data_IF_937491854795
#
_entry.id   IF_937491854795
#
_cell.length_a   1.000
_cell.length_b   1.000
_cell.length_c   1.000
_cell.angle_alpha   90.00
_cell.angle_beta   90.00
_cell.angle_gamma   90.00
#
_symmetry.space_group_name_H-M   'P 1'
#
loop_
_entity.id
_entity.type
_entity.pdbx_description
1 polymer ?
#
# COMPACT_ATOMS: atom_id res chain seq x y z
N UNK A 1 -22.85 2.60 13.33
CA UNK A 1 -22.31 3.63 14.31
C UNK A 1 -21.06 4.28 13.67
N UNK A 2 -21.40 4.80 12.61
CA UNK A 2 -19.32 5.17 11.76
C UNK A 2 -18.91 5.81 12.28
N UNK A 3 -17.81 5.40 12.71
CA UNK A 3 -16.65 5.93 13.70
C UNK A 3 -16.06 7.16 12.92
N UNK A 4 -16.66 8.31 13.32
CA UNK A 4 -16.00 9.49 12.56
C UNK A 4 -14.56 9.60 12.60
N UNK A 5 -13.98 8.77 11.22
CA UNK A 5 -12.43 8.65 10.58
C UNK A 5 -11.87 10.07 11.54
N UNK A 6 -11.05 10.15 12.21
CA UNK A 6 -10.48 11.01 13.26
C UNK A 6 -9.09 11.10 12.20
N UNK A 7 -8.38 12.09 12.12
CA UNK A 7 -6.89 12.50 11.34
C UNK A 7 -5.79 12.07 12.50
N UNK A 8 -4.90 11.43 12.13
CA UNK A 8 -3.85 10.10 12.65
C UNK A 8 -2.44 10.74 12.35
N UNK A 9 -1.61 10.97 12.93
CA UNK A 9 -0.41 10.99 12.83
C UNK A 9 0.39 9.67 14.00
N UNK A 10 0.66 9.30 13.51
CA UNK A 10 1.59 8.29 14.54
C UNK A 10 3.09 7.90 13.56
N UNK A 11 4.46 8.39 15.00
CA UNK A 11 5.56 8.62 14.32
C UNK A 11 6.48 7.43 15.15
N UNK A 12 6.44 6.12 14.26
CA UNK A 12 7.62 5.67 14.96
C UNK A 12 9.40 6.01 14.88
N UNK A 13 9.85 5.95 15.92
CA UNK A 13 11.66 6.11 15.64
C UNK A 13 12.19 5.10 16.38
N UNK A 14 13.24 4.68 15.55
CA UNK A 14 14.53 3.95 16.42
C UNK A 14 15.73 4.59 16.31
N UNK A 15 16.31 4.32 16.92
CA UNK A 15 17.67 4.62 17.34
C UNK A 15 18.80 3.24 16.85
N UNK A 16 20.22 3.92 16.76
CA UNK A 16 21.20 2.75 16.09
C UNK A 16 21.29 1.29 16.53
N UNK A 17 20.82 1.08 18.18
CA UNK A 17 20.61 -0.06 18.87
C UNK A 17 19.48 -0.73 18.96
N UNK A 18 18.45 -0.34 17.74
CA UNK A 18 17.11 -0.90 17.75
C UNK A 18 16.07 -0.31 18.96
N UNK A 19 16.53 0.81 19.84
CA UNK A 19 15.79 1.18 20.61
C UNK A 19 14.72 2.22 20.12
N UNK A 20 13.24 1.95 20.85
CA UNK A 20 12.43 2.94 20.78
C UNK A 20 12.51 4.51 20.91
N UNK A 21 12.62 5.77 20.63
CA UNK A 21 12.67 6.83 20.40
C UNK A 21 10.93 7.25 20.47
N UNK A 22 11.04 8.47 21.46
CA UNK A 22 9.36 9.24 21.41
C UNK A 22 9.17 10.41 20.87
N UNK A 23 8.82 10.24 19.81
CA UNK A 23 8.66 11.39 18.45
C UNK A 23 7.03 11.73 18.49
N UNK A 24 6.50 12.64 19.52
CA UNK A 24 4.84 13.20 19.63
C UNK A 24 4.64 14.20 18.38
N UNK A 25 4.08 14.19 17.29
CA UNK A 25 3.50 14.98 16.71
C UNK A 25 4.64 15.99 15.97
N UNK A 26 4.08 16.40 15.04
CA UNK A 26 5.50 17.48 13.90
C UNK A 26 6.59 17.92 14.64
N UNK A 27 6.14 18.92 15.98
CA UNK A 27 7.17 19.70 16.41
C UNK A 27 8.52 18.45 16.87
N UNK A 28 8.46 17.22 17.19
CA UNK A 28 9.03 16.38 17.98
C UNK A 28 10.02 15.97 16.59
N UNK A 29 9.22 15.57 15.47
CA UNK A 29 9.34 14.83 14.01
C UNK A 29 10.49 15.64 13.27
N UNK A 30 10.45 17.16 13.49
CA UNK A 30 11.00 18.12 12.79
C UNK A 30 12.79 18.19 13.37
N UNK A 31 12.47 17.42 14.45
CA UNK A 31 14.25 17.56 15.35
C UNK A 31 14.76 16.09 15.18
N UNK A 32 13.76 15.51 15.36
CA UNK A 32 14.14 13.48 15.19
C UNK A 32 14.28 13.24 13.58
N UNK A 33 14.15 13.91 12.40
CA UNK A 33 14.33 14.06 11.05
C UNK A 33 15.83 14.78 10.86
N UNK A 34 16.37 15.57 11.47
CA UNK A 34 17.91 15.90 11.88
C UNK A 34 18.88 15.21 11.94
N UNK A 35 18.24 14.55 13.00
CA UNK A 35 19.17 13.49 13.78
C UNK A 35 19.30 11.75 12.33
N UNK A 36 20.50 11.94 12.06
CA UNK A 36 20.90 10.95 10.86
C UNK A 36 20.94 9.52 11.60
N UNK A 37 21.36 9.51 12.60
CA UNK A 37 20.73 8.04 13.35
C UNK A 37 19.74 8.01 13.53
N UNK A 38 18.41 8.35 13.99
CA UNK A 38 16.97 7.75 13.65
C UNK A 38 16.72 7.34 12.43
N UNK A 39 16.06 6.21 12.36
CA UNK A 39 14.87 5.52 11.53
C UNK A 39 13.76 6.18 12.08
N UNK A 40 12.62 6.42 10.80
CA UNK A 40 11.22 6.80 10.54
C UNK A 40 10.65 6.11 10.65
N UNK A 41 9.29 5.78 11.22
CA UNK A 41 7.99 5.32 9.93
C UNK A 41 7.00 6.81 10.89
N UNK A 42 6.81 7.33 9.81
CA UNK A 42 5.83 8.24 10.05
C UNK A 42 4.32 7.55 8.90
N UNK A 43 3.12 7.53 9.47
CA UNK A 43 2.11 6.54 9.09
C UNK A 43 0.99 7.97 9.39
N UNK A 44 0.03 8.01 8.53
CA UNK A 44 -0.54 9.87 8.25
C UNK A 44 -2.02 9.18 7.53
N UNK A 45 -3.02 9.39 8.34
CA UNK A 45 -4.59 8.98 7.91
C UNK A 45 -5.32 10.42 7.88
N UNK A 46 -6.41 11.04 7.18
CA UNK A 46 -6.63 11.54 7.14
C UNK A 46 -6.46 13.15 7.45
N UNK A 47 -5.32 13.18 6.69
CA UNK A 47 -4.57 14.60 6.69
C UNK A 47 -5.04 15.55 6.06
N UNK A 48 -5.54 16.62 6.53
CA UNK A 48 -5.91 18.00 6.08
C UNK A 48 -4.76 18.36 5.02
N UNK A 49 -5.11 19.55 4.04
CA UNK A 49 -4.29 19.84 3.33
C UNK A 49 -3.17 20.69 4.12
N UNK A 50 -3.33 21.32 5.31
CA UNK A 50 -2.36 21.83 5.76
C UNK A 50 -1.81 21.74 6.13
N UNK A 51 -2.23 20.68 7.38
CA UNK A 51 -1.38 19.14 7.71
C UNK A 51 -0.42 18.67 6.96
N UNK A 52 -0.94 18.50 5.34
CA UNK A 52 0.12 17.42 4.55
C UNK A 52 1.11 17.92 4.12
N UNK A 53 0.89 20.02 3.59
CA UNK A 53 1.76 20.53 3.60
C UNK A 53 2.91 20.84 4.43
N UNK A 54 2.85 20.69 5.52
CA UNK A 54 3.58 21.15 6.86
C UNK A 54 3.99 19.83 7.20
N UNK A 55 3.56 18.33 6.78
CA UNK A 55 4.40 17.30 6.95
C UNK A 55 5.21 17.01 5.84
N UNK A 56 5.13 17.62 4.68
CA UNK A 56 5.87 17.53 3.61
C UNK A 56 7.26 18.73 3.43
N UNK A 57 6.61 19.43 4.06
CA UNK A 57 8.00 20.41 4.36
C UNK A 57 9.08 20.07 5.30
N UNK A 58 8.15 19.75 6.36
CA UNK A 58 9.40 19.02 7.45
C UNK A 58 9.85 17.56 7.03
N UNK A 59 9.33 16.72 5.99
CA UNK A 59 10.21 15.74 5.50
C UNK A 59 11.01 15.98 4.04
N UNK A 60 10.87 17.49 3.77
CA UNK A 60 11.45 17.50 2.68
C UNK A 60 11.03 17.41 0.86
N UNK A 61 9.64 16.59 1.46
CA UNK A 61 8.78 15.93 0.08
C UNK A 61 9.01 16.95 -0.77
N UNK A 62 9.29 16.67 -2.18
CA UNK A 62 9.21 17.45 -3.20
C UNK A 62 7.98 17.53 -3.38
N UNK A 63 7.66 19.01 -4.34
CA UNK A 63 6.33 19.67 -4.52
C UNK A 63 4.99 18.52 -5.04
N UNK A 64 5.55 18.02 -6.11
CA UNK A 64 4.61 17.36 -7.53
C UNK A 64 4.50 15.86 -6.26
N UNK A 65 5.40 15.40 -5.38
CA UNK A 65 4.61 14.46 -4.44
C UNK A 65 3.56 14.74 -3.74
N UNK A 66 4.32 15.90 -3.20
CA UNK A 66 3.08 16.39 -1.98
C UNK A 66 1.40 16.51 -3.18
N UNK A 67 1.17 16.95 -4.00
CA UNK A 67 0.82 17.16 -5.32
C UNK A 67 -0.41 16.18 -5.03
N UNK A 68 0.40 14.76 -5.50
CA UNK A 68 -0.41 13.33 -6.12
C UNK A 68 -0.57 13.23 -4.95
N UNK A 69 -0.01 13.19 -3.82
CA UNK A 69 -0.39 12.63 -2.55
C UNK A 69 -1.94 13.36 -2.04
N UNK A 70 -2.20 14.95 -1.86
CA UNK A 70 -3.33 15.39 -2.01
C UNK A 70 -4.17 14.99 -3.09
N UNK A 71 -4.24 14.73 -4.31
CA UNK A 71 -5.31 14.71 -5.60
C UNK A 71 -5.86 13.61 -5.16
N UNK A 72 -4.64 12.16 -4.63
CA UNK A 72 -5.44 10.66 -4.30
C UNK A 72 -6.29 10.25 -5.54
N UNK A 73 -6.07 10.77 -6.70
CA UNK A 73 -6.87 9.70 -8.04
C UNK A 73 -5.60 9.19 -9.12
N UNK A 74 -4.53 9.18 -8.11
CA UNK A 74 -3.49 8.22 -9.48
C UNK A 74 -3.72 6.65 -9.21
N UNK A 75 -3.03 5.98 -10.34
CA UNK A 75 -2.73 4.87 -10.95
C UNK A 75 -1.48 3.99 -9.92
N UNK A 76 -1.32 3.37 -9.75
CA UNK A 76 -0.22 2.31 -8.98
C UNK A 76 1.00 2.74 -9.95
N UNK A 77 2.03 3.31 -9.12
CA UNK A 77 3.20 3.37 -9.74
C UNK A 77 4.44 3.85 -8.48
N UNK A 78 5.52 3.44 -9.38
CA UNK A 78 6.56 4.05 -8.58
C UNK A 78 7.45 4.95 -9.21
N UNK A 79 8.07 6.00 -8.62
CA UNK A 79 9.15 6.89 -9.27
C UNK A 79 10.36 7.46 -8.09
N UNK A 80 11.01 7.20 -8.96
CA UNK A 80 12.54 7.77 -7.94
C UNK A 80 12.60 9.93 -8.28
N UNK A 81 12.30 9.99 -6.92
CA UNK A 81 12.62 11.84 -7.43
C UNK A 81 13.84 12.16 -6.47
N UNK A 82 14.55 13.17 -6.51
CA UNK A 82 15.37 13.77 -5.52
C UNK A 82 15.57 12.63 -4.17
N UNK A 83 16.17 11.70 -4.40
CA UNK A 83 16.69 10.50 -3.66
C UNK A 83 15.63 9.66 -3.19
N UNK A 84 14.33 10.17 -3.06
CA UNK A 84 12.97 9.56 -2.43
C UNK A 84 12.60 8.79 -3.87
N UNK A 85 11.95 7.09 -3.37
CA UNK A 85 11.21 6.62 -3.97
C UNK A 85 9.88 6.55 -3.19
N UNK A 86 8.75 7.68 -3.97
CA UNK A 86 7.25 7.52 -4.40
C UNK A 86 6.86 6.16 -4.72
N UNK A 87 5.30 5.37 -4.12
CA UNK A 87 5.04 4.98 -4.63
C UNK A 87 3.60 4.86 -4.38
N UNK A 88 2.61 4.62 -5.36
CA UNK A 88 0.89 4.62 -4.86
C UNK A 88 0.90 3.02 -5.23
N UNK A 89 0.20 2.65 -4.27
CA UNK A 89 -0.49 1.34 -4.25
C UNK A 89 -1.93 1.24 -3.89
N UNK A 90 -2.85 0.23 -4.15
CA UNK A 90 -4.04 -0.19 -3.60
C UNK A 90 -4.51 -1.02 -3.00
N UNK A 91 -4.48 -0.88 -1.84
CA UNK A 91 -5.51 -2.13 -1.16
C UNK A 91 -6.68 -2.24 -1.67
N UNK A 92 -7.17 -3.68 -2.02
CA UNK A 92 -8.58 -4.24 -1.74
C UNK A 92 -9.02 -4.98 -0.92
N UNK A 93 -10.70 -4.55 -0.85
CA UNK A 93 -11.30 -5.59 0.16
C UNK A 93 -12.74 -5.54 -0.59
N UNK A 94 -13.44 -6.75 -0.45
CA UNK A 94 -14.81 -6.73 -0.99
C UNK A 94 -15.33 -7.11 0.06
N UNK A 95 -16.76 -5.47 -0.77
CA UNK A 95 -17.72 -5.24 0.49
C UNK A 95 -18.91 -5.18 -0.56
N UNK A 96 -19.25 -6.32 -1.40
CA UNK A 96 -20.20 -6.48 -2.35
C UNK A 96 -19.95 -6.29 -3.64
N UNK A 97 -19.39 -5.35 -4.13
CA UNK A 97 -17.83 -4.89 -4.53
C UNK A 97 -16.68 -4.47 -4.36
N UNK A 98 -15.87 -4.53 -5.42
CA UNK A 98 -14.76 -4.13 -5.25
C UNK A 98 -14.19 -2.84 -4.76
N UNK A 99 -13.39 -2.46 -3.65
CA UNK A 99 -13.34 -1.29 -3.00
C UNK A 99 -11.71 -1.31 -2.72
N UNK A 100 -11.64 0.20 -3.42
CA UNK A 100 -9.83 0.51 -3.83
C UNK A 100 -9.58 1.51 -2.97
N UNK A 101 -8.38 1.12 -1.62
CA UNK A 101 -7.87 2.34 -1.28
C UNK A 101 -6.99 2.38 -1.39
N UNK A 102 -6.34 4.07 -1.83
CA UNK A 102 -5.46 4.46 -2.37
C UNK A 102 -4.05 4.46 -0.91
N UNK A 103 -2.70 3.92 -1.62
CA UNK A 103 -1.74 4.05 -0.11
C UNK A 103 -0.75 4.81 -0.73
N UNK A 104 -0.12 6.16 -0.57
CA UNK A 104 0.92 6.46 -0.97
C UNK A 104 2.17 5.65 0.49
N UNK A 105 3.41 5.35 -0.57
CA UNK A 105 4.06 5.79 0.08
C UNK A 105 5.64 6.32 -0.47
N UNK A 106 6.41 7.17 0.67
CA UNK A 106 7.72 7.76 0.24
C UNK A 106 8.61 7.32 1.30
N UNK A 107 9.70 6.81 0.36
CA UNK A 107 10.76 5.58 0.93
C UNK A 107 11.80 6.41 0.99
N UNK A 108 12.76 6.72 2.09
CA UNK A 108 13.99 6.98 1.88
C UNK A 108 15.23 5.95 2.73
N UNK A 109 16.16 6.11 2.74
CA UNK A 109 17.48 5.27 3.29
C UNK A 109 17.09 4.98 4.83
N UNK A 110 16.36 6.21 5.29
CA UNK A 110 16.37 7.33 7.08
C UNK A 110 14.69 6.87 7.39
N UNK A 111 13.88 7.01 6.43
CA UNK A 111 12.42 6.97 6.76
C UNK A 111 11.28 6.15 5.64
N UNK A 112 10.07 5.97 6.12
CA UNK A 112 9.05 5.29 5.45
C UNK A 112 8.41 6.08 5.89
N UNK A 113 7.68 6.74 5.28
CA UNK A 113 5.92 7.73 5.05
C UNK A 113 5.06 6.79 4.35
N UNK A 114 3.77 6.91 5.33
CA UNK A 114 2.73 6.09 5.03
C UNK A 114 1.67 6.98 4.69
N UNK A 115 1.29 6.84 3.65
CA UNK A 115 -0.29 8.30 3.79
C UNK A 115 -1.38 7.43 2.89
N UNK A 116 -2.72 6.93 3.91
CA UNK A 116 -4.00 6.83 3.48
C UNK A 116 -5.23 6.90 3.66
N UNK A 117 -5.83 7.33 3.64
CA UNK A 117 -7.34 7.15 3.89
C UNK A 117 -8.07 6.02 5.43
N UNK A 118 -8.58 6.92 6.30
CA UNK A 118 -9.06 5.82 7.87
C UNK A 118 -9.06 4.73 7.33
N UNK A 119 -10.20 3.96 6.39
CA UNK A 119 -10.20 2.96 6.03
C UNK A 119 -9.36 2.09 5.81
N UNK A 120 -8.37 2.30 5.66
CA UNK A 120 -7.28 0.81 5.87
C UNK A 120 -6.33 1.87 7.04
N UNK A 121 -5.32 0.88 7.75
CA UNK A 121 -4.35 1.05 8.68
C UNK A 121 -2.81 0.05 8.34
N UNK A 122 -2.04 0.58 8.15
CA UNK A 122 -0.93 -0.96 8.21
C UNK A 122 -0.62 -1.09 9.34
N UNK A 123 -0.65 -0.77 10.50
CA UNK A 123 -0.65 -1.47 11.91
C UNK A 123 -1.37 -2.72 11.87
N UNK A 124 -2.52 -2.80 11.37
CA UNK A 124 -3.31 -4.47 11.10
C UNK A 124 -2.61 -5.27 10.44
N UNK A 125 -1.77 -4.77 10.13
CA UNK A 125 -0.75 -6.20 8.67
C UNK A 125 -0.07 -7.17 10.19
N UNK A 126 -0.49 -8.46 9.70
CA UNK A 126 0.28 -9.54 10.98
C UNK A 126 1.70 -9.42 10.96
N UNK A 127 2.64 -8.73 10.48
CA UNK A 127 4.09 -8.57 10.77
C UNK A 127 4.10 -7.68 11.89
N UNK A 128 3.19 -6.41 12.12
CA UNK A 128 3.24 -5.52 12.84
C UNK A 128 2.50 -5.63 14.38
N UNK A 129 2.15 -6.90 14.13
CA UNK A 129 1.36 -7.05 15.40
C UNK A 129 1.52 -6.96 16.86
N UNK A 130 1.76 -6.05 17.55
CA UNK A 130 2.61 -5.66 18.43
C UNK A 130 3.46 -4.64 19.04
N UNK A 131 4.39 -4.49 17.58
CA UNK A 131 5.78 -3.63 17.69
C UNK A 131 5.94 -3.45 16.06
N UNK A 132 5.89 -2.20 15.80
CA UNK A 132 7.15 -1.77 14.30
C UNK A 132 8.17 -1.96 14.67
N UNK A 133 8.79 -1.48 15.46
CA UNK A 133 10.29 -1.19 16.11
C UNK A 133 10.69 -2.09 15.82
N UNK A 134 11.01 -3.24 15.52
CA UNK A 134 12.16 -4.37 14.84
C UNK A 134 11.96 -4.78 13.69
N UNK A 135 11.09 -4.59 12.51
CA UNK A 135 11.10 -4.33 11.23
C UNK A 135 11.60 -2.90 10.81
N UNK A 136 11.28 -1.61 11.41
CA UNK A 136 12.21 -0.59 11.28
C UNK A 136 13.43 -0.73 11.61
N UNK A 137 13.64 -1.18 12.91
CA UNK A 137 15.13 -1.44 13.33
C UNK A 137 15.99 -2.31 11.68
N UNK A 138 15.53 -3.02 11.44
CA UNK A 138 15.89 -3.76 10.36
C UNK A 138 16.40 -2.53 8.88
N UNK A 139 15.13 -2.10 8.57
CA UNK A 139 15.21 -0.55 7.42
C UNK A 139 14.18 -0.92 6.79
N UNK A 140 14.05 0.95 6.70
CA UNK A 140 12.59 1.41 6.18
C UNK A 140 12.21 0.63 4.80
N UNK A 141 13.08 0.54 4.44
CA UNK A 141 13.09 -0.51 2.83
C UNK A 141 12.55 -2.28 3.79
N UNK A 142 12.77 -2.38 4.44
CA UNK A 142 12.24 -3.98 5.30
C UNK A 142 10.53 -3.49 5.66
N UNK A 143 10.64 -2.27 6.25
CA UNK A 143 8.84 -1.82 7.03
C UNK A 143 8.20 -2.08 5.56
N UNK A 144 8.85 -1.11 4.30
CA UNK A 144 7.75 -0.88 3.51
C UNK A 144 6.98 -2.47 2.99
N UNK A 145 8.18 -3.39 2.82
CA UNK A 145 8.10 -4.84 2.12
C UNK A 145 6.88 -5.30 2.82
N UNK A 146 7.13 -5.11 4.46
CA UNK A 146 5.70 -6.02 5.25
C UNK A 146 4.04 -5.93 5.51
N UNK A 147 4.14 -4.31 5.08
CA UNK A 147 3.19 -3.26 4.52
C UNK A 147 2.79 -3.78 3.31
N UNK A 148 3.51 -3.63 2.41
CA UNK A 148 3.35 -4.17 0.98
C UNK A 148 2.99 -5.32 0.95
N UNK A 149 3.20 -6.30 1.55
CA UNK A 149 3.22 -7.96 1.43
C UNK A 149 1.61 -8.19 2.20
N UNK A 150 1.40 -7.78 3.22
CA UNK A 150 0.00 -7.66 3.86
C UNK A 150 -1.11 -6.83 2.39
N UNK A 151 -0.19 -5.98 2.05
CA UNK A 151 -1.63 -5.12 0.83
C UNK A 151 -1.83 -5.95 -0.11
N UNK A 152 -0.30 -6.56 -0.68
CA UNK A 152 -0.82 -7.62 -1.60
C UNK A 152 -1.11 -9.11 -1.67
N UNK A 153 -1.56 -9.41 -0.17
CA UNK A 153 -2.31 -10.72 0.15
C UNK A 153 -3.69 -10.44 0.19
N UNK A 154 -3.97 -9.31 0.72
CA UNK A 154 -5.72 -8.87 0.52
C UNK A 154 -5.90 -9.09 -0.67
N UNK A 155 -5.06 -8.87 -2.04
CA UNK A 155 -5.71 -9.51 -2.76
C UNK A 155 -6.57 -10.67 -3.47
N UNK A 156 -5.67 -11.93 -2.58
CA UNK A 156 -6.70 -13.18 -3.04
C UNK A 156 -7.73 -13.37 -2.39
N UNK A 157 -8.11 -13.11 -0.73
CA UNK A 157 -10.04 -13.05 -0.64
C UNK A 157 -10.73 -12.09 -1.53
N UNK A 158 -9.96 -11.47 -2.48
CA UNK A 158 -11.15 -10.64 -3.40
C UNK A 158 -11.49 -11.71 -4.51
N UNK A 159 -9.96 -11.92 -4.80
CA UNK A 159 -10.21 -12.75 -6.04
C UNK A 159 -11.36 -14.42 -6.05
N UNK A 160 -10.98 -14.92 -4.36
CA UNK A 160 -11.72 -15.72 -4.40
C UNK A 160 -13.15 -15.58 -4.37
N UNK A 161 -13.22 -14.52 -4.23
CA UNK A 161 -15.03 -14.11 -3.82
C UNK A 161 -15.09 -13.96 -5.29
N UNK A 162 -14.81 -13.11 -5.85
CA UNK A 162 -15.03 -13.07 -7.57
C UNK A 162 -15.20 -14.14 -8.12
N UNK A 163 -14.03 -15.00 -7.95
CA UNK A 163 -14.05 -16.59 -8.80
C UNK A 163 -15.11 -17.82 -8.11
N UNK A 164 -15.84 -17.33 -7.01
CA UNK A 164 -16.69 -18.03 -6.16
C UNK A 164 -18.32 -17.96 -7.11
N UNK A 165 -18.08 -16.69 -7.05
CA UNK A 165 -19.43 -15.89 -7.86
C UNK A 165 -19.29 -15.82 -9.11
N UNK A 166 -18.42 -16.24 -9.88
CA UNK A 166 -18.57 -16.24 -11.22
C UNK A 166 -18.99 -17.89 -11.66
N UNK A 167 -18.21 -18.81 -11.10
CA UNK A 167 -19.04 -20.66 -10.87
C UNK A 167 -20.51 -20.46 -10.61
N UNK A 168 -21.05 -19.44 -9.34
CA UNK A 168 -21.92 -19.86 -9.32
C UNK A 168 -22.96 -19.24 -10.64
N UNK A 169 -22.47 -18.24 -11.05
CA UNK A 169 -23.55 -17.85 -12.42
C UNK A 169 -23.18 -18.54 -13.35
N UNK A 170 -22.19 -19.52 -13.82
CA UNK A 170 -22.24 -20.23 -14.92
C UNK A 170 -22.93 -21.46 -14.62
N UNK A 171 -23.49 -21.81 -13.11
CA UNK A 171 -24.11 -22.99 -12.71
C UNK A 171 -25.48 -22.43 -13.13
N UNK A 172 -26.02 -21.71 -12.85
CA UNK A 172 -27.06 -20.77 -12.69
C UNK A 172 -27.63 -20.65 -14.44
N UNK A 173 -26.77 -20.35 -15.28
CA UNK A 173 -26.81 -19.88 -16.71
C UNK A 173 -27.20 -21.08 -17.29
N UNK A 174 -26.89 -22.91 -16.59
CA UNK A 174 -26.76 -23.95 -17.83
C UNK A 174 -28.19 -24.13 -16.57
N UNK A 175 -28.57 -24.21 -15.50
CA UNK A 175 -30.00 -24.49 -15.16
C UNK A 175 -31.13 -24.03 -15.70
N UNK A 176 -31.25 -21.91 -15.82
CA UNK A 176 -32.02 -21.33 -16.44
C UNK A 176 -31.37 -20.09 -16.62
N UNK A 177 -32.29 -20.07 -18.24
CA UNK A 177 -32.14 -19.05 -19.20
C UNK A 177 -32.83 -17.50 -18.57
N UNK A 178 -32.10 -16.91 -17.66
CA UNK A 178 -32.71 -15.62 -17.26
C UNK A 178 -31.79 -14.71 -17.53
N UNK A 179 -32.45 -13.34 -17.59
CA UNK A 179 -31.57 -11.88 -18.07
C UNK A 179 -31.16 -11.10 -16.78
N UNK A 180 -31.19 -11.59 -15.54
CA UNK A 180 -30.56 -11.25 -14.22
C UNK A 180 -29.20 -11.80 -14.47
N UNK A 181 -28.81 -12.75 -14.90
CA UNK A 181 -27.32 -13.06 -14.78
C UNK A 181 -26.77 -12.49 -15.93
N UNK A 182 -27.08 -11.66 -17.03
CA UNK A 182 -26.37 -11.00 -18.42
C UNK A 182 -25.90 -9.57 -16.81
N UNK A 183 -26.52 -9.08 -16.10
CA UNK A 183 -25.99 -7.74 -15.47
C UNK A 183 -25.10 -7.99 -14.53
N UNK A 184 -25.03 -9.30 -13.73
CA UNK A 184 -24.31 -9.71 -12.87
C UNK A 184 -23.13 -10.15 -13.52
N UNK A 185 -22.86 -10.19 -14.57
CA UNK A 185 -21.73 -11.16 -15.19
C UNK A 185 -21.41 -10.09 -15.81
N UNK A 186 -21.86 -8.78 -16.22
CA UNK A 186 -21.43 -7.18 -16.47
C UNK A 186 -20.41 -6.57 -15.45
N UNK A 187 -21.17 -6.80 -14.19
CA UNK A 187 -20.52 -6.53 -12.80
C UNK A 187 -19.10 -7.49 -12.48
N UNK A 188 -19.45 -7.98 -12.45
CA UNK A 188 -17.93 -9.55 -12.27
C UNK A 188 -16.93 -9.11 -13.18
N UNK A 189 -16.82 -8.63 -14.91
CA UNK A 189 -16.29 -8.32 -15.71
C UNK A 189 -15.87 -6.85 -15.07
N UNK A 190 -16.61 -5.95 -14.66
CA UNK A 190 -15.66 -4.83 -14.31
C UNK A 190 -14.90 -4.35 -12.81
N UNK A 191 -15.46 -5.55 -12.01
CA UNK A 191 -14.27 -5.75 -11.06
C UNK A 191 -13.44 -6.21 -11.14
N UNK A 192 -13.16 -7.39 -12.08
CA UNK A 192 -11.83 -8.26 -12.28
C UNK A 192 -11.31 -7.25 -13.45
N UNK A 193 -11.67 -6.54 -14.01
CA UNK A 193 -10.77 -5.17 -14.65
C UNK A 193 -10.34 -3.77 -13.87
N UNK A 194 -11.09 -3.96 -12.55
CA UNK A 194 -11.24 -2.89 -11.36
C UNK A 194 -9.59 -3.43 -10.95
N UNK A 195 -9.89 -4.47 -10.83
CA UNK A 195 -8.39 -5.56 -9.86
C UNK A 195 -7.47 -5.78 -10.86
N UNK A 196 -7.41 -5.95 -11.85
CA UNK A 196 -6.10 -5.88 -12.83
C UNK A 196 -5.67 -4.95 -12.86
N UNK A 197 -6.60 -3.25 -13.40
CA UNK A 197 -6.12 -2.08 -13.11
C UNK A 197 -4.66 -1.90 -11.78
N UNK A 198 -5.46 -2.15 -11.13
CA UNK A 198 -4.65 -2.53 -9.41
C UNK A 198 -3.25 -3.35 -9.63
N UNK A 199 -3.19 -4.10 -9.80
CA UNK A 199 -2.42 -5.45 -9.82
C UNK A 199 -1.49 -5.69 -10.84
N UNK A 200 -1.68 -5.12 -12.10
CA UNK A 200 -0.72 -5.14 -13.25
C UNK A 200 0.47 -3.95 -13.05
N UNK A 201 -0.06 -3.25 -12.87
CA UNK A 201 1.04 -2.20 -12.75
C UNK A 201 1.92 -2.00 -11.35
N UNK A 202 1.22 -2.78 -10.54
CA UNK A 202 1.92 -3.05 -9.11
C UNK A 202 2.63 -4.28 -9.36
N UNK A 203 2.67 -5.08 -10.07
CA UNK A 203 3.36 -6.13 -10.57
C UNK A 203 4.99 -5.69 -11.38
N UNK A 204 4.49 -4.41 -12.31
CA UNK A 204 5.84 -3.44 -12.92
C UNK A 204 6.83 -3.05 -12.04
N UNK A 205 5.93 -2.54 -10.34
CA UNK A 205 6.32 -1.72 -9.79
C UNK A 205 7.22 -2.97 -8.56
N UNK A 206 6.93 -4.01 -8.48
CA UNK A 206 7.98 -5.02 -7.95
C UNK A 206 9.07 -5.42 -9.07
N UNK A 207 8.79 -5.92 -9.80
CA UNK A 207 9.55 -5.90 -10.76
C UNK A 207 10.53 -5.29 -10.39
N UNK A 208 10.56 -4.14 -11.10
CA UNK A 208 11.55 -2.65 -10.71
C UNK A 208 12.20 -2.82 -9.29
N UNK A 209 11.97 -3.14 -8.40
CA UNK A 209 12.33 -3.04 -7.03
C UNK A 209 13.20 -4.47 -7.10
N UNK A 210 12.38 -5.59 -7.73
CA UNK A 210 13.52 -6.46 -7.54
C UNK A 210 14.95 -6.78 -8.90
N UNK A 211 14.87 -6.12 -9.78
CA UNK A 211 15.74 -5.67 -10.52
C UNK A 211 16.39 -4.54 -9.79
N UNK A 212 16.18 -4.49 -8.63
CA UNK A 212 16.75 -2.85 -7.65
C UNK A 212 16.79 -1.41 -8.75
N UNK A 213 16.34 -1.52 -10.23
CA UNK A 213 16.00 -0.25 -10.65
C UNK A 213 15.94 1.29 -10.49
N UNK A 214 14.69 0.90 -9.05
CA UNK A 214 14.47 1.99 -8.41
C UNK A 214 15.49 2.83 -7.56
N UNK A 215 16.48 1.72 -6.63
CA UNK A 215 17.40 1.51 -5.47
C UNK A 215 16.82 2.08 -4.16
N UNK A 216 16.95 2.00 -3.60
CA UNK A 216 16.88 2.13 -1.90
C UNK A 216 16.58 0.63 -1.24
N UNK A 217 15.97 -0.13 -2.32
CA UNK A 217 15.74 -1.39 -1.32
C UNK A 217 17.28 -2.20 -1.18
N UNK A 218 17.50 -2.24 -0.15
CA UNK A 218 18.71 -3.12 0.29
C UNK A 218 18.87 -4.35 0.17
N UNK A 219 20.29 -4.67 -0.85
CA UNK A 219 20.36 -6.21 -1.67
C UNK A 219 19.81 -7.34 -0.41
N UNK A 220 20.37 -7.29 0.79
CA UNK A 220 19.68 -8.83 1.35
C UNK A 220 18.27 -9.10 1.35
N UNK A 221 17.18 -7.55 1.20
CA UNK A 221 15.85 -7.34 1.00
C UNK A 221 15.34 -8.13 0.53
N UNK A 222 15.54 -7.97 -1.13
CA UNK A 222 15.34 -7.80 -2.58
C UNK A 222 14.15 -9.34 -2.69
N UNK A 223 15.04 -10.22 -1.82
CA UNK A 223 14.43 -11.55 -1.58
C UNK A 223 12.73 -11.69 -1.21
N UNK A 224 12.56 -10.66 -0.25
CA UNK A 224 11.59 -10.34 0.26
C UNK A 224 10.33 -9.51 -0.46
N UNK A 225 11.06 -8.69 -1.63
CA UNK A 225 10.54 -7.79 -2.56
C UNK A 225 10.07 -8.97 -4.07
N UNK A 226 10.73 -10.08 -3.71
CA UNK A 226 10.41 -11.24 -4.95
C UNK A 226 9.70 -12.50 -4.73
N UNK A 227 9.07 -12.43 -3.16
CA UNK A 227 7.86 -12.76 -2.63
C UNK A 227 6.66 -12.19 -3.15
N UNK A 228 6.21 -10.70 -2.95
CA UNK A 228 5.44 -10.35 -3.18
C UNK A 228 5.05 -9.80 -4.51
N UNK A 229 6.40 -9.99 -5.50
CA UNK A 229 6.23 -10.45 -7.22
C UNK A 229 6.04 -11.51 -7.50
N UNK A 230 6.04 -12.44 -6.93
CA UNK A 230 5.59 -13.78 -7.59
C UNK A 230 3.81 -13.94 -7.01
N UNK A 231 3.26 -13.19 -5.66
CA UNK A 231 2.46 -13.49 -5.56
C UNK A 231 1.58 -12.54 -6.72
N UNK A 232 1.80 -11.27 -7.01
CA UNK A 232 1.24 -10.75 -7.86
C UNK A 232 1.38 -10.99 -9.16
N UNK A 233 2.17 -12.26 -9.32
CA UNK A 233 1.81 -13.06 -10.77
C UNK A 233 0.88 -14.14 -10.68
N UNK A 234 0.72 -14.85 -9.90
CA UNK A 234 -0.24 -15.76 -9.56
C UNK A 234 -1.77 -14.62 -9.55
N UNK A 235 -1.93 -13.78 -8.95
CA UNK A 235 -2.95 -12.88 -8.74
C UNK A 235 -3.60 -12.78 -10.44
N UNK A 236 -2.21 -12.21 -11.03
CA UNK A 236 -2.50 -12.06 -12.35
C UNK A 236 -2.77 -13.01 -13.59
N UNK A 237 -1.91 -13.95 -12.98
CA UNK A 237 -2.41 -15.09 -14.09
C UNK A 237 -3.66 -15.59 -13.85
N UNK A 238 -4.17 -15.59 -12.68
CA UNK A 238 -5.89 -16.04 -12.58
C UNK A 238 -6.74 -15.39 -12.67
N UNK A 239 -6.09 -14.27 -12.62
CA UNK A 239 -7.01 -12.89 -13.76
C UNK A 239 -7.11 -13.11 -15.04
N UNK A 240 -6.27 -13.75 -15.41
CA UNK A 240 -6.33 -13.46 -16.46
C UNK A 240 -7.03 -15.11 -17.36
N UNK A 241 -6.91 -15.83 -16.56
CA UNK A 241 -8.06 -16.89 -16.65
C UNK A 241 -9.17 -17.08 -16.72
N UNK A 242 -10.02 -15.51 -16.31
CA UNK A 242 -11.25 -15.29 -16.48
C UNK A 242 -11.68 -14.19 -17.63
N UNK A 243 -10.68 -13.85 -18.11
CA UNK A 243 -10.45 -13.22 -19.97
C UNK A 243 -11.76 -13.28 -20.62
#
# INVERSE_FOLDING_TARGET
MEAVAHPHLEIVAVDPAGGAVEVEGLDQLERAIRDPRLRLWIDAADLDAAALQRLSRILGIHPLVTEDIQEQNQRAKAERLDGMLHMVLFALVYEGEVVESEVDFVLTERYLLTVHQADWDPMRAPQLRGDAIPLLATGPDYLLYAIADWLVDGYFPVLDRLTDEIDELQDDVIERNSSWNLRRLFVLKRELIGMRRATAPTREIFNQLTNRELGLVHPNHVIYFRDVYDHLIRVTDELDTYR
#
